data_IF_275444882555
#
_entry.id   IF_275444882555
#
_cell.length_a   1.000
_cell.length_b   1.000
_cell.length_c   1.000
_cell.angle_alpha   90.00
_cell.angle_beta   90.00
_cell.angle_gamma   90.00
#
_symmetry.space_group_name_H-M   'P 1'
#
loop_
_entity.id
_entity.type
_entity.pdbx_description
1 polymer ?
#
# COMPACT_ATOMS: atom_id res chain seq x y z
N UNK A 1 -20.22 1.77 -10.48
CA UNK A 1 -19.47 2.69 -10.10
C UNK A 1 -17.94 2.58 -9.13
N UNK A 2 -17.31 3.81 -9.49
CA UNK A 2 -15.62 4.10 -9.49
C UNK A 2 -15.70 4.30 -7.83
N UNK A 3 -14.41 2.91 -6.95
CA UNK A 3 -14.13 3.70 -5.79
C UNK A 3 -12.89 4.43 -6.21
N UNK A 4 -12.31 4.56 -4.58
CA UNK A 4 -11.22 5.21 -4.38
C UNK A 4 -10.53 4.09 -3.45
N UNK A 5 -9.56 3.79 -3.98
CA UNK A 5 -8.74 2.47 -3.58
C UNK A 5 -7.47 2.56 -3.31
N UNK A 6 -6.64 2.65 -1.88
CA UNK A 6 -5.47 2.85 -1.37
C UNK A 6 -5.28 0.80 -1.70
N UNK A 7 -3.73 1.00 -2.35
CA UNK A 7 -3.10 -0.70 -2.08
C UNK A 7 -1.84 -0.49 -1.76
N UNK A 8 -1.18 -1.04 -1.39
CA UNK A 8 -0.04 -1.18 -0.43
C UNK A 8 0.98 -2.24 -1.04
N UNK A 9 2.24 -2.28 -1.22
CA UNK A 9 2.72 -2.78 -2.35
C UNK A 9 2.88 -2.95 -3.25
N UNK A 10 2.22 -1.64 -4.16
CA UNK A 10 2.43 -2.02 -5.79
C UNK A 10 3.24 -1.68 -6.69
N UNK A 11 4.69 -2.24 -6.04
CA UNK A 11 6.01 -1.97 -7.14
C UNK A 11 5.89 -3.18 -7.73
N UNK A 12 4.83 -4.30 -7.19
CA UNK A 12 5.49 -5.42 -8.37
C UNK A 12 4.76 -6.66 -8.04
N UNK A 13 4.70 -7.58 -8.43
CA UNK A 13 3.82 -8.86 -8.25
C UNK A 13 2.61 -8.69 -8.25
N UNK A 14 1.47 -8.77 -7.10
CA UNK A 14 0.06 -9.09 -7.52
C UNK A 14 -0.13 -7.79 -6.84
N UNK A 15 0.46 -6.57 -6.41
CA UNK A 15 0.39 -5.43 -6.01
C UNK A 15 0.10 -4.69 -7.56
N UNK A 16 1.31 -4.33 -8.74
CA UNK A 16 0.96 -3.79 -10.14
C UNK A 16 -0.07 -4.57 -10.35
N UNK A 17 -0.30 -5.51 -10.66
CA UNK A 17 -1.19 -6.41 -11.36
C UNK A 17 -2.22 -5.83 -10.67
N UNK A 18 -2.86 -5.54 -9.55
CA UNK A 18 -3.83 -5.32 -9.32
C UNK A 18 -4.39 -3.72 -9.70
N UNK A 19 -3.49 -2.92 -9.14
CA UNK A 19 -3.46 -1.37 -9.74
C UNK A 19 -4.03 -1.48 -11.22
N UNK A 20 -3.33 -2.25 -12.23
CA UNK A 20 -3.77 -2.44 -13.16
C UNK A 20 -5.14 -2.42 -13.89
N UNK A 21 -5.85 -3.84 -13.43
CA UNK A 21 -7.00 -4.12 -13.16
C UNK A 21 -7.30 -2.99 -13.01
N UNK A 22 -7.45 -2.66 -11.29
CA UNK A 22 -8.26 -1.49 -10.65
C UNK A 22 -8.72 -0.39 -11.50
N UNK A 23 -7.38 0.32 -12.33
CA UNK A 23 -7.50 1.14 -13.17
C UNK A 23 -8.70 1.01 -14.50
N UNK A 24 -8.15 -0.55 -15.33
CA UNK A 24 -8.82 -0.86 -16.22
C UNK A 24 -10.72 -0.72 -16.04
N UNK A 25 -10.95 -0.93 -14.79
CA UNK A 25 -12.38 -1.02 -14.31
C UNK A 25 -13.07 0.52 -13.72
N UNK A 26 -11.88 1.12 -14.13
CA UNK A 26 -12.50 2.80 -14.06
C UNK A 26 -12.65 3.21 -12.39
N UNK A 27 -11.75 2.80 -11.54
CA UNK A 27 -11.55 2.80 -10.22
C UNK A 27 -10.56 4.04 -10.15
N UNK A 28 -10.32 4.98 -9.36
CA UNK A 28 -9.42 5.72 -8.73
C UNK A 28 -8.45 4.73 -7.76
N UNK A 29 -7.17 4.73 -8.48
CA UNK A 29 -6.19 4.20 -7.48
C UNK A 29 -5.04 5.03 -7.06
N UNK A 30 -4.95 4.73 -5.63
CA UNK A 30 -3.61 4.88 -4.81
C UNK A 30 -2.43 4.31 -4.72
N UNK A 31 -1.58 4.34 -5.44
CA UNK A 31 -0.35 3.12 -5.64
C UNK A 31 0.67 3.06 -4.46
N UNK A 32 0.51 2.63 -3.51
CA UNK A 32 1.87 3.12 -2.12
C UNK A 32 2.94 2.13 -2.62
N UNK A 33 4.07 3.04 -2.81
CA UNK A 33 5.45 1.78 -2.70
C UNK A 33 6.52 2.80 -2.15
N UNK A 34 7.36 1.80 -1.66
CA UNK A 34 8.74 2.24 -1.10
C UNK A 34 10.06 2.58 -2.56
N UNK A 35 10.48 3.88 -2.25
CA UNK A 35 11.83 4.04 -3.09
C UNK A 35 11.02 4.94 -4.87
N UNK A 36 10.08 4.65 -4.76
CA UNK A 36 9.01 5.77 -5.89
C UNK A 36 10.29 6.25 -6.87
N UNK A 37 10.82 7.00 -6.84
CA UNK A 37 11.88 8.16 -7.39
C UNK A 37 13.13 7.32 -7.68
N UNK A 38 13.70 6.40 -7.39
CA UNK A 38 14.61 5.36 -7.23
C UNK A 38 14.52 3.87 -7.96
N UNK A 39 14.81 3.02 -6.60
CA UNK A 39 14.42 1.65 -7.48
C UNK A 39 13.19 1.48 -7.93
N UNK A 40 12.12 1.97 -7.20
CA UNK A 40 11.05 1.40 -8.36
C UNK A 40 10.39 2.55 -9.05
N UNK A 41 11.23 3.32 -9.42
CA UNK A 41 10.73 4.19 -10.43
C UNK A 41 10.27 4.17 -11.79
N UNK A 42 10.78 3.13 -11.97
CA UNK A 42 10.20 2.62 -13.91
C UNK A 42 8.31 1.96 -13.27
N UNK A 43 8.71 0.77 -12.28
CA UNK A 43 7.04 0.95 -12.07
C UNK A 43 6.04 1.86 -11.94
N UNK A 44 6.18 3.04 -11.33
CA UNK A 44 6.08 4.04 -10.20
C UNK A 44 5.48 5.30 -11.91
N UNK A 45 5.91 5.40 -12.56
CA UNK A 45 6.19 5.98 -13.54
C UNK A 45 5.20 5.35 -14.81
N UNK A 46 5.17 3.80 -14.90
CA UNK A 46 4.51 3.16 -15.73
C UNK A 46 3.57 3.67 -15.26
N UNK A 47 2.70 3.04 -13.65
CA UNK A 47 1.29 2.77 -13.09
C UNK A 47 0.60 4.55 -12.78
N UNK A 48 1.91 5.46 -12.99
CA UNK A 48 1.56 6.97 -13.09
C UNK A 48 0.45 7.30 -14.65
N UNK A 49 1.36 6.69 -15.62
CA UNK A 49 1.02 6.77 -16.99
C UNK A 49 -0.51 6.24 -17.00
N UNK A 50 -0.54 4.97 -16.72
CA UNK A 50 -1.68 4.70 -16.35
C UNK A 50 -3.43 5.24 -15.55
N UNK A 51 -2.67 6.51 -14.65
CA UNK A 51 -3.79 7.21 -13.91
C UNK A 51 -3.40 7.03 -12.29
N UNK A 52 -2.38 6.15 -12.32
CA UNK A 52 -2.75 5.94 -10.73
C UNK A 52 -1.85 6.70 -10.10
N UNK A 53 -2.61 7.36 -9.15
CA UNK A 53 -1.08 7.72 -7.73
C UNK A 53 -0.48 7.76 -7.07
N UNK A 54 0.37 7.87 -7.53
CA UNK A 54 1.79 6.84 -6.81
C UNK A 54 2.13 7.67 -5.70
N UNK A 55 2.04 7.22 -4.67
CA UNK A 55 2.45 7.68 -3.34
C UNK A 55 3.86 6.70 -2.57
N UNK A 56 4.87 7.17 -2.03
CA UNK A 56 5.87 6.91 -1.20
C UNK A 56 5.38 6.44 0.13
N UNK A 57 5.58 5.27 0.40
CA UNK A 57 4.58 4.86 1.84
C UNK A 57 5.70 3.66 2.11
N UNK A 58 6.27 3.63 3.30
CA UNK A 58 6.49 2.47 4.34
C UNK A 58 5.68 1.80 5.22
N UNK A 59 5.14 0.78 5.28
CA UNK A 59 4.19 0.03 6.40
C UNK A 59 4.77 0.00 7.31
N UNK A 60 6.54 -0.21 7.49
CA UNK A 60 7.15 -0.38 8.67
C UNK A 60 7.07 1.07 9.45
N UNK A 61 6.83 2.28 9.27
CA UNK A 61 7.10 2.85 9.77
C UNK A 61 5.51 4.51 10.14
N UNK A 62 4.97 4.40 11.45
CA UNK A 62 3.87 4.55 11.60
C UNK A 62 4.04 6.21 10.58
N UNK A 63 4.72 7.62 10.69
CA UNK A 63 4.33 8.77 10.20
C UNK A 63 4.35 8.17 8.55
N UNK A 64 5.11 7.39 8.25
CA UNK A 64 4.83 6.76 6.54
C UNK A 64 3.83 6.80 6.34
N UNK A 65 2.69 5.75 7.04
CA UNK A 65 1.52 4.84 6.70
C UNK A 65 0.66 6.41 6.94
N UNK A 66 0.92 6.80 7.98
CA UNK A 66 -0.26 8.24 8.28
C UNK A 66 0.07 9.50 7.20
N UNK A 67 0.94 9.44 6.71
CA UNK A 67 0.81 10.77 5.78
C UNK A 67 0.51 10.15 4.18
N UNK A 68 1.40 9.10 4.48
CA UNK A 68 0.37 8.35 3.03
C UNK A 68 -0.90 7.93 2.58
N UNK A 69 -1.63 7.11 3.85
CA UNK A 69 -2.86 7.53 3.84
C UNK A 69 -3.76 8.59 3.26
N UNK A 70 -3.49 10.14 4.29
CA UNK A 70 -3.70 11.09 4.52
C UNK A 70 -3.67 11.67 3.27
N UNK A 71 -2.55 11.85 2.31
CA UNK A 71 -2.53 11.84 1.27
C UNK A 71 -3.07 11.20 -0.12
N UNK A 72 -3.21 10.03 0.24
CA UNK A 72 -3.87 8.95 -0.24
C UNK A 72 -5.48 9.89 -0.66
N UNK A 73 -6.21 10.03 0.84
CA UNK A 73 -7.45 10.08 0.54
C UNK A 73 -7.46 11.79 0.16
N UNK A 74 -6.54 12.61 0.43
CA UNK A 74 -6.50 14.07 -0.31
C UNK A 74 -6.61 14.10 -1.67
N UNK A 75 -5.81 13.28 -2.82
CA UNK A 75 -5.88 13.11 -4.21
C UNK A 75 -6.66 12.34 -4.88
N UNK A 76 -7.36 11.40 -3.93
CA UNK A 76 -8.74 10.95 -4.41
C UNK A 76 -10.17 12.00 -4.07
N UNK A 77 -9.99 12.44 -3.08
CA UNK A 77 -11.05 13.33 -3.04
C UNK A 77 -11.91 12.40 -2.22
N UNK A 78 -11.23 11.42 -1.14
CA UNK A 78 -11.79 10.46 -0.12
C UNK A 78 -11.05 9.04 -0.34
N UNK A 79 -12.01 7.89 0.36
CA UNK A 79 -11.08 6.69 0.72
C UNK A 79 -12.46 5.61 0.68
N UNK A 80 -12.31 4.69 -0.21
CA UNK A 80 -13.53 3.68 0.04
C UNK A 80 -13.00 2.39 0.05
N UNK A 81 -11.64 1.81 -0.08
CA UNK A 81 -11.23 0.39 0.21
C UNK A 81 -9.82 0.63 0.07
N UNK A 82 -9.52 -0.18 1.11
CA UNK A 82 -8.08 -0.32 1.46
C UNK A 82 -7.81 -2.18 1.42
N UNK A 83 -6.51 -1.80 0.48
CA UNK A 83 -6.07 -3.59 0.29
C UNK A 83 -4.43 -3.57 0.96
N UNK A 84 -4.36 -3.97 1.95
CA UNK A 84 -3.32 -4.95 2.59
C UNK A 84 -2.33 -5.71 1.85
N UNK A 85 -1.64 -5.14 0.89
CA UNK A 85 -1.34 -5.90 0.13
C UNK A 85 0.24 -6.32 0.04
N UNK A 86 1.02 -5.27 0.54
CA UNK A 86 2.51 -5.27 0.98
C UNK A 86 2.87 -6.60 2.28
N UNK A 87 3.77 -7.20 1.78
CA UNK A 87 4.21 -8.45 2.63
C UNK A 87 5.51 -8.65 1.95
N UNK A 88 6.02 -9.58 2.86
CA UNK A 88 7.39 -10.26 2.65
C UNK A 88 7.10 -11.59 3.06
N UNK A 89 8.14 -12.49 2.46
CA UNK A 89 8.07 -13.73 2.66
C UNK A 89 9.23 -14.28 2.82
N UNK A 90 9.49 -15.75 3.58
CA UNK A 90 11.03 -16.22 3.93
C UNK A 90 11.00 -17.59 3.46
N UNK A 91 11.90 -18.47 2.97
CA UNK A 91 12.25 -19.73 2.68
C UNK A 91 13.49 -20.11 3.38
N UNK A 92 13.49 -21.33 4.10
CA UNK A 92 14.52 -21.57 4.39
C UNK A 92 14.37 -23.13 5.64
N UNK A 93 15.15 -23.41 5.97
CA UNK A 93 14.98 -24.76 7.22
C UNK A 93 15.06 -23.56 8.63
N UNK A 94 13.41 -23.76 9.17
CA UNK A 94 13.07 -23.33 10.37
C UNK A 94 14.10 -23.15 11.06
N UNK A 95 15.35 -23.87 11.73
CA UNK A 95 16.75 -23.83 12.67
C UNK A 95 17.17 -22.50 12.26
N UNK A 96 17.67 -22.30 10.69
CA UNK A 96 18.22 -21.17 10.77
C UNK A 96 17.85 -19.66 10.29
N UNK A 97 16.57 -19.61 11.05
CA UNK A 97 15.79 -18.42 11.15
C UNK A 97 15.88 -18.20 12.80
N UNK A 98 16.63 -16.57 12.81
CA UNK A 98 16.38 -15.73 14.23
C UNK A 98 15.30 -15.51 14.75
N UNK A 99 15.09 -15.64 15.84
CA UNK A 99 13.77 -14.40 16.69
C UNK A 99 13.64 -13.02 15.45
N UNK A 100 15.36 -12.02 15.53
CA UNK A 100 15.05 -10.99 14.27
C UNK A 100 14.39 -11.20 13.00
N UNK A 101 15.13 -12.49 12.44
CA UNK A 101 14.51 -12.50 11.06
C UNK A 101 12.77 -12.60 11.30
N UNK A 102 12.10 -13.76 12.11
CA UNK A 102 11.00 -13.25 12.44
C UNK A 102 10.21 -11.97 12.75
N UNK A 103 10.75 -10.87 13.88
CA UNK A 103 10.45 -9.61 13.31
C UNK A 103 9.62 -9.15 12.82
N UNK A 104 11.32 -9.14 11.84
CA UNK A 104 11.81 -8.48 10.92
C UNK A 104 10.15 -8.69 9.47
N UNK A 105 9.88 -10.03 9.56
CA UNK A 105 8.44 -10.70 8.91
C UNK A 105 7.25 -10.18 9.37
N UNK A 106 6.96 -9.99 10.56
CA UNK A 106 5.93 -9.37 10.92
C UNK A 106 5.89 -7.97 11.25
N UNK A 107 7.18 -7.26 11.15
CA UNK A 107 7.17 -5.88 11.05
C UNK A 107 6.18 -5.40 10.30
N UNK A 108 6.45 -6.26 8.41
CA UNK A 108 5.87 -5.89 7.74
C UNK A 108 4.39 -6.60 7.59
N UNK A 109 4.06 -7.70 7.90
CA UNK A 109 3.01 -8.53 7.39
C UNK A 109 2.47 -8.26 8.43
N UNK A 110 2.56 -8.21 9.55
CA UNK A 110 1.47 -7.90 10.65
C UNK A 110 1.36 -6.42 11.60
N UNK A 111 2.51 -6.24 11.40
CA UNK A 111 2.22 -4.54 12.04
C UNK A 111 2.15 -3.63 11.06
N UNK A 112 2.84 -4.01 9.73
CA UNK A 112 2.41 -2.55 8.78
C UNK A 112 0.82 -2.72 8.51
N UNK A 113 0.43 -4.05 8.52
CA UNK A 113 -1.23 -3.80 8.19
C UNK A 113 -1.99 -3.04 9.60
N UNK A 114 -1.34 -3.59 10.40
CA UNK A 114 -1.95 -2.39 11.54
C UNK A 114 -2.36 -0.93 11.51
N UNK A 115 -0.50 -0.43 10.99
CA UNK A 115 -0.16 0.85 10.64
C UNK A 115 -1.29 1.62 9.83
N UNK A 116 -1.25 0.99 8.76
CA UNK A 116 -2.32 1.29 7.70
C UNK A 116 -3.46 1.39 7.96
N UNK A 117 -4.35 0.80 8.63
CA UNK A 117 -5.31 0.20 8.92
C UNK A 117 -5.91 1.29 10.43
N UNK A 118 -5.11 1.89 11.09
CA UNK A 118 -5.24 2.31 11.56
C UNK A 118 -5.84 3.87 10.79
N UNK A 119 -4.04 4.54 10.51
CA UNK A 119 -4.49 5.62 9.82
C UNK A 119 -5.32 5.80 8.60
N UNK A 120 -6.42 4.70 8.21
CA UNK A 120 -7.33 4.55 7.24
C UNK A 120 -8.46 4.68 7.86
N UNK A 121 -8.97 4.02 9.34
CA UNK A 121 -9.80 4.33 9.85
C UNK A 121 -10.88 5.61 10.26
N UNK A 122 -10.14 6.26 10.76
CA UNK A 122 -10.55 7.88 10.98
C UNK A 122 -10.88 8.28 9.62
N UNK A 123 -10.37 8.17 8.77
CA UNK A 123 -10.75 8.58 7.23
C UNK A 123 -12.35 8.27 7.03
N UNK A 124 -12.24 6.46 6.80
CA UNK A 124 -13.36 6.25 6.66
C UNK A 124 -14.85 5.99 7.24
N UNK A 125 -14.21 6.22 8.71
CA UNK A 125 -15.01 6.63 9.69
C UNK A 125 -16.17 8.22 9.60
N UNK A 126 -15.28 8.54 9.41
CA UNK A 126 -15.58 10.48 8.95
C UNK A 126 -16.51 10.57 7.82
N UNK A 127 -16.62 9.61 6.32
CA UNK A 127 -16.46 9.48 5.49
C UNK A 127 -18.12 9.21 6.06
N UNK A 128 -18.73 8.26 6.96
CA UNK A 128 -19.45 7.21 7.25
C UNK A 128 -20.34 5.95 6.31
N UNK A 129 -18.99 5.67 5.15
CA UNK A 129 -18.59 4.91 4.40
C UNK A 129 -17.25 4.39 4.16
N UNK A 130 -16.92 2.84 3.75
CA UNK A 130 -15.97 2.26 3.36
C UNK A 130 -15.99 0.85 4.02
#
# INVERSE_FOLDING_TARGET
>A
MSKKVLITGASGGFGALTVKTLLKEGHKVAATMRNSASKNKGIADELSGLGAEIIEMDVTSDDSADQGVSKATELMGGLDVVINNAGVGVLGIQENFTVDDFKKLFEVNVFGVQRVTRAALPHLRSQGSG
#
